data_IF_724472494532
#
_entry.id   IF_724472494532
#
_cell.length_a   1.000
_cell.length_b   1.000
_cell.length_c   1.000
_cell.angle_alpha   90.00
_cell.angle_beta   90.00
_cell.angle_gamma   90.00
#
_symmetry.space_group_name_H-M   'P 1'
#
loop_
_entity.id
_entity.type
_entity.pdbx_description
1 polymer ?
#
# COMPACT_ATOMS: atom_id res chain seq x y z
N UNK A 1 -4.99 3.42 -10.49
CA UNK A 1 -5.80 4.97 -10.55
C UNK A 1 -5.78 5.46 -9.00
N UNK A 2 -4.53 5.68 -7.99
CA UNK A 2 -4.46 6.09 -6.76
C UNK A 2 -3.82 7.51 -6.22
N UNK A 3 -3.92 7.99 -7.43
CA UNK A 3 -3.06 9.65 -7.13
C UNK A 3 -4.09 10.40 -6.92
N UNK A 4 -3.75 10.68 -5.44
CA UNK A 4 -4.60 11.89 -5.24
C UNK A 4 -5.55 11.25 -3.86
N UNK A 5 -5.58 10.10 -3.70
CA UNK A 5 -6.19 8.95 -2.53
C UNK A 5 -5.62 9.63 -1.03
N UNK A 6 -4.29 9.75 -1.23
CA UNK A 6 -3.20 10.39 -0.31
C UNK A 6 -2.73 11.50 -0.56
N UNK A 7 -2.21 12.67 0.05
CA UNK A 7 -1.73 14.01 -0.03
C UNK A 7 0.03 13.18 -0.83
N UNK A 8 0.30 13.57 -1.79
CA UNK A 8 1.51 13.64 -2.31
C UNK A 8 2.55 14.09 -1.46
N UNK A 9 1.86 15.31 -0.98
CA UNK A 9 3.18 16.19 -0.29
C UNK A 9 3.48 15.70 1.17
N UNK A 10 2.78 14.40 1.61
CA UNK A 10 2.84 14.46 3.12
C UNK A 10 4.29 13.62 3.53
N UNK A 11 4.56 13.82 4.54
CA UNK A 11 5.68 12.48 4.67
C UNK A 11 5.89 11.01 4.76
N UNK A 12 4.46 10.52 5.23
CA UNK A 12 4.18 9.57 4.71
C UNK A 12 3.67 8.67 3.36
N UNK A 13 4.12 9.63 2.56
CA UNK A 13 3.46 9.55 0.79
C UNK A 13 4.64 8.77 -0.01
N UNK A 14 4.39 7.71 -0.42
CA UNK A 14 5.44 6.63 -1.04
C UNK A 14 5.38 7.23 -1.96
N UNK A 15 4.66 8.07 -2.92
CA UNK A 15 4.16 8.76 -4.43
C UNK A 15 3.80 7.43 -5.03
N UNK A 16 3.83 7.05 -6.55
CA UNK A 16 3.21 6.39 -7.13
C UNK A 16 4.36 5.09 -7.18
N UNK A 17 3.72 3.35 -6.67
CA UNK A 17 4.14 2.69 -7.45
C UNK A 17 4.07 2.13 -8.72
N UNK A 18 5.11 1.27 -8.96
CA UNK A 18 5.48 0.37 -10.57
C UNK A 18 6.61 0.91 -11.21
N UNK A 19 6.84 0.13 -12.40
CA UNK A 19 7.57 0.19 -13.49
C UNK A 19 7.87 1.92 -14.14
N UNK A 20 7.13 3.01 -13.65
CA UNK A 20 7.31 4.29 -13.77
C UNK A 20 7.05 5.06 -12.60
N UNK A 21 7.18 4.30 -11.50
CA UNK A 21 7.06 4.63 -10.02
C UNK A 21 8.38 5.05 -9.49
N UNK A 22 8.27 5.91 -8.09
CA UNK A 22 9.19 6.05 -7.43
C UNK A 22 10.49 4.54 -6.86
N UNK A 23 11.53 4.73 -7.05
CA UNK A 23 12.49 3.80 -6.47
C UNK A 23 12.11 3.15 -5.42
N UNK A 24 11.87 4.31 -4.22
CA UNK A 24 11.74 3.76 -2.66
C UNK A 24 10.33 3.88 -2.69
N UNK A 25 8.91 3.83 -3.42
CA UNK A 25 7.51 3.21 -3.41
C UNK A 25 7.75 1.26 -3.67
N UNK A 26 8.69 1.19 -4.57
CA UNK A 26 9.14 0.07 -5.00
C UNK A 26 9.95 -0.79 -3.81
N UNK A 27 11.06 -0.18 -3.28
CA UNK A 27 11.78 -0.64 -2.36
C UNK A 27 10.44 -1.29 -0.78
N UNK A 28 9.74 0.00 -0.78
CA UNK A 28 9.13 -0.26 0.73
C UNK A 28 8.44 -1.60 0.29
N UNK A 29 7.48 -1.60 -0.75
CA UNK A 29 6.57 -2.97 -0.84
C UNK A 29 7.60 -4.40 -1.08
N UNK A 30 9.00 -4.47 -1.42
CA UNK A 30 9.85 -5.20 -1.79
C UNK A 30 10.22 -6.05 0.07
N UNK A 31 10.26 -5.00 1.15
CA UNK A 31 10.49 -5.15 2.15
C UNK A 31 9.19 -5.44 3.41
N UNK A 32 8.32 -5.25 2.78
CA UNK A 32 7.13 -5.08 3.68
C UNK A 32 6.61 -6.64 4.10
N UNK A 33 6.25 -6.98 5.47
CA UNK A 33 5.93 -7.88 6.14
C UNK A 33 4.11 -8.11 6.16
N UNK A 34 3.46 -6.82 6.09
CA UNK A 34 2.23 -6.27 5.94
C UNK A 34 1.72 -5.82 4.21
N UNK A 35 0.69 -6.27 3.73
CA UNK A 35 0.32 -5.13 2.77
C UNK A 35 -1.37 -5.30 2.37
N UNK A 36 -1.66 -3.91 2.61
CA UNK A 36 -2.62 -3.33 2.70
C UNK A 36 -2.61 -3.25 1.53
N UNK A 37 -4.07 -3.83 0.83
CA UNK A 37 -4.44 -3.59 -0.23
C UNK A 37 -6.17 -3.08 -0.72
N UNK A 38 -6.40 -1.39 -0.17
CA UNK A 38 -7.70 -1.09 -0.75
C UNK A 38 -7.72 -0.68 -1.87
N UNK A 39 -9.44 -1.27 -2.64
CA UNK A 39 -9.79 -0.60 -3.88
C UNK A 39 -8.53 -0.66 -4.79
N UNK A 40 -7.67 -1.85 -5.16
CA UNK A 40 -6.31 -1.92 -5.85
C UNK A 40 -6.70 -3.59 -6.48
N UNK A 41 -6.23 -3.18 -8.11
CA UNK A 41 -6.55 -4.28 -8.64
C UNK A 41 -4.84 -4.72 -8.69
N UNK A 42 -4.24 -6.01 -8.73
CA UNK A 42 -2.85 -5.98 -8.73
C UNK A 42 -2.73 -6.11 -10.14
N UNK A 43 -2.08 -5.34 -11.16
CA UNK A 43 -2.32 -4.70 -12.34
C UNK A 43 -0.40 -5.30 -12.93
N UNK A 44 -0.46 -5.98 -14.20
CA UNK A 44 0.64 -6.54 -14.30
C UNK A 44 1.83 -5.47 -14.56
N UNK A 45 1.41 -3.77 -15.15
CA UNK A 45 2.04 -2.48 -14.42
C UNK A 45 2.67 -2.07 -13.53
N UNK A 46 2.07 -2.87 -12.28
CA UNK A 46 2.52 -2.50 -10.96
C UNK A 46 2.98 -3.08 -10.04
N UNK A 47 3.12 -4.96 -10.19
CA UNK A 47 3.13 -5.70 -9.76
C UNK A 47 4.51 -6.39 -10.38
N UNK A 48 5.00 -6.39 -12.17
CA UNK A 48 6.07 -6.94 -13.01
C UNK A 48 5.83 -8.14 -12.61
N UNK A 49 6.53 -8.60 -11.79
CA UNK A 49 6.48 -10.20 -11.54
C UNK A 49 5.54 -10.61 -10.58
N UNK A 50 4.34 -10.91 -10.66
CA UNK A 50 3.38 -11.05 -9.45
C UNK A 50 4.12 -11.96 -8.54
N UNK A 51 5.19 -12.61 -8.70
CA UNK A 51 5.08 -14.20 -7.54
C UNK A 51 6.48 -13.08 -6.81
N UNK A 52 7.29 -12.16 -7.64
CA UNK A 52 8.53 -11.42 -6.05
C UNK A 52 7.52 -10.23 -5.62
N UNK A 53 6.96 -9.93 -6.26
CA UNK A 53 5.81 -8.80 -5.46
C UNK A 53 5.54 -9.28 -4.24
N UNK A 54 5.75 -8.59 -2.65
CA UNK A 54 5.20 -9.11 -1.79
C UNK A 54 5.59 -10.34 -1.06
N UNK A 55 6.94 -10.97 -1.64
CA UNK A 55 6.92 -12.28 -1.72
C UNK A 55 6.99 -12.83 0.05
N UNK A 56 7.53 -12.32 0.83
CA UNK A 56 7.25 -12.06 1.94
C UNK A 56 6.34 -11.50 2.93
N UNK A 57 5.17 -10.63 2.72
CA UNK A 57 4.29 -9.83 2.78
C UNK A 57 3.31 -10.68 3.34
N UNK A 58 2.15 -10.30 4.17
CA UNK A 58 0.46 -10.54 4.54
C UNK A 58 0.01 -9.59 3.64
N UNK A 59 -0.67 -10.69 2.95
CA UNK A 59 -2.03 -9.77 1.95
C UNK A 59 -2.98 -9.31 2.32
N UNK A 60 -3.54 -8.58 2.56
CA UNK A 60 -4.84 -8.10 3.18
C UNK A 60 -5.60 -7.13 1.83
N UNK A 61 -6.17 -8.50 1.01
CA UNK A 61 -7.11 -7.53 0.06
C UNK A 61 -8.51 -7.00 0.38
N UNK A 62 -8.75 -5.44 0.14
CA UNK A 62 -10.25 -5.42 0.13
C UNK A 62 -10.89 -4.57 -1.17
N UNK A 63 -11.67 -5.32 -1.44
CA UNK A 63 -11.91 -4.98 -3.45
C UNK A 63 -13.89 -5.36 -3.00
N UNK A 64 -14.27 -4.11 -3.78
CA UNK A 64 -15.90 -4.20 -3.65
C UNK A 64 -16.06 -5.51 -5.09
N UNK A 65 -15.50 -5.64 -5.89
CA UNK A 65 -15.13 -6.40 -7.12
C UNK A 65 -14.58 -7.91 -6.33
N UNK A 66 -15.63 -8.95 -6.20
CA UNK A 66 -15.10 -10.40 -5.86
C UNK A 66 -14.65 -10.98 -6.93
N UNK A 67 -14.21 -10.78 -7.85
CA UNK A 67 -14.06 -11.62 -9.23
C UNK A 67 -12.41 -10.63 -9.09
N UNK A 68 -11.95 -9.67 -8.72
CA UNK A 68 -10.53 -9.25 -9.04
C UNK A 68 -10.04 -10.02 -7.73
N UNK A 69 -10.58 -10.27 -6.65
CA UNK A 69 -10.02 -10.65 -5.57
C UNK A 69 -9.52 -12.56 -5.57
N UNK A 70 -8.11 -12.64 -5.63
CA UNK A 70 -7.39 -13.98 -5.71
C UNK A 70 -7.18 -14.15 -7.27
N UNK A 71 -7.39 -13.20 -7.89
CA UNK A 71 -7.26 -13.23 -9.53
C UNK A 71 -5.62 -13.45 -10.11
N UNK A 72 -4.77 -12.45 -9.77
CA UNK A 72 -3.78 -12.53 -9.83
C UNK A 72 -2.44 -12.65 -8.84
N UNK A 73 -3.05 -12.15 -7.52
CA UNK A 73 -2.39 -12.72 -6.65
C UNK A 73 -3.43 -13.19 -4.87
N UNK A 74 -3.13 -13.99 -4.93
CA UNK A 74 -3.96 -15.13 -3.79
C UNK A 74 -3.83 -14.25 -2.14
N UNK A 75 -4.71 -13.80 -2.15
CA UNK A 75 -4.54 -12.53 -0.24
C UNK A 75 -4.28 -13.46 0.91
N UNK A 76 -3.94 -13.36 1.96
CA UNK A 76 -3.98 -14.26 2.88
C UNK A 76 -5.67 -13.50 3.49
N UNK A 77 -5.69 -12.50 3.18
CA UNK A 77 -7.21 -11.79 4.22
C UNK A 77 -7.65 -11.37 3.06
N UNK A 78 -9.08 -11.37 2.73
CA UNK A 78 -9.68 -11.11 1.63
C UNK A 78 -10.84 -10.59 2.83
N UNK A 79 -11.28 -9.27 2.26
CA UNK A 79 -12.81 -8.85 2.10
C UNK A 79 -13.67 -8.36 0.96
N UNK A 80 -14.47 -9.19 0.55
CA UNK A 80 -15.15 -8.14 -0.53
C UNK A 80 -16.27 -7.25 0.27
N UNK A 81 -15.98 -5.72 0.13
CA UNK A 81 -16.82 -4.83 0.44
C UNK A 81 -15.61 -3.27 -0.03
N UNK A 82 -17.03 -2.45 0.45
CA UNK A 82 -16.86 -0.99 -0.04
C UNK A 82 -15.60 -0.44 1.07
N UNK A 83 -14.48 0.15 0.17
CA UNK A 83 -13.09 0.64 0.92
C UNK A 83 -13.43 1.66 1.98
N UNK A 84 -14.34 2.28 1.93
CA UNK A 84 -15.20 3.57 2.89
C UNK A 84 -15.70 3.09 4.05
N UNK A 85 -16.37 2.27 3.53
CA UNK A 85 -16.94 1.81 5.74
C UNK A 85 -16.21 0.66 5.84
N UNK A 86 -15.52 0.12 5.29
CA UNK A 86 -14.34 -0.85 5.57
C UNK A 86 -13.34 0.06 6.56
N UNK A 87 -12.65 1.42 5.61
CA UNK A 87 -11.73 1.81 6.52
C UNK A 87 -12.40 2.34 7.69
N UNK A 88 -13.94 3.20 7.97
CA UNK A 88 -14.86 3.91 9.03
C UNK A 88 -14.57 2.63 10.14
N UNK A 89 -14.88 1.55 9.63
CA UNK A 89 -14.90 0.34 10.57
C UNK A 89 -13.59 0.60 11.52
N UNK A 90 -12.48 0.29 10.60
CA UNK A 90 -11.28 0.32 11.57
C UNK A 90 -10.77 1.14 11.92
N UNK A 91 -11.19 2.72 11.33
CA UNK A 91 -10.79 3.63 12.49
C UNK A 91 -11.56 3.31 13.64
N UNK A 92 -12.92 3.28 13.76
CA UNK A 92 -13.73 2.75 15.28
C UNK A 92 -13.14 1.60 15.49
N UNK A 93 -12.27 0.93 15.26
CA UNK A 93 -11.76 -0.26 16.40
C UNK A 93 -10.08 0.44 16.72
N UNK A 94 -9.42 0.71 15.49
CA UNK A 94 -8.04 1.79 16.41
C UNK A 94 -8.62 2.80 17.75
N UNK A 95 -9.55 3.26 17.46
CA UNK A 95 -10.01 4.28 18.46
C UNK A 95 -10.38 3.80 19.52
N UNK A 96 -11.20 2.87 19.95
CA UNK A 96 -11.08 1.64 21.09
C UNK A 96 -10.47 0.86 21.74
N UNK A 97 -9.21 0.63 20.73
CA UNK A 97 -7.96 -0.15 21.04
C UNK A 97 -6.92 0.80 21.87
N UNK A 98 -7.57 2.21 21.89
CA UNK A 98 -6.31 2.93 22.58
C UNK A 98 -4.71 3.28 21.79
N UNK A 99 -4.31 3.80 21.55
CA UNK A 99 -2.91 4.90 21.13
C UNK A 99 -1.53 3.90 22.10
N UNK A 100 -1.45 2.10 21.86
CA UNK A 100 -0.32 1.82 21.97
C UNK A 100 0.40 1.68 21.13
N UNK A 101 0.30 1.90 19.94
CA UNK A 101 1.11 1.81 18.68
C UNK A 101 2.01 3.06 18.81
N UNK A 102 3.28 3.02 19.33
CA UNK A 102 4.21 3.27 18.78
C UNK A 102 4.82 2.95 17.23
N UNK A 103 4.23 3.67 16.56
CA UNK A 103 4.31 4.17 14.96
C UNK A 103 5.49 4.72 14.42
N UNK A 104 6.72 4.05 14.62
CA UNK A 104 8.12 4.76 14.37
C UNK A 104 8.13 4.97 12.63
N UNK A 105 7.63 6.08 12.71
CA UNK A 105 7.98 6.48 11.03
C UNK A 105 9.04 6.90 10.73
N UNK A 106 10.16 6.89 11.63
CA UNK A 106 11.34 7.21 11.36
C UNK A 106 12.25 6.68 10.93
N UNK A 107 12.04 5.25 10.21
CA UNK A 107 12.65 4.92 9.41
C UNK A 107 12.10 4.49 7.97
N UNK A 108 10.39 4.91 7.70
CA UNK A 108 10.18 5.24 6.41
C UNK A 108 10.33 6.85 5.80
N UNK A 109 10.89 7.68 6.22
CA UNK A 109 11.50 9.00 6.17
C UNK A 109 12.87 8.70 5.45
N UNK A 110 12.32 8.55 3.87
CA UNK A 110 13.37 8.22 2.85
C UNK A 110 13.50 10.18 3.09
N UNK A 111 14.97 10.20 3.42
CA UNK A 111 15.42 11.96 3.55
C UNK A 111 15.36 12.27 2.37
N UNK A 112 14.55 13.61 2.83
CA UNK A 112 14.14 14.70 1.59
C UNK A 112 15.53 15.07 1.16
N UNK A 113 16.38 15.07 1.40
CA UNK A 113 17.88 15.66 0.86
C UNK A 113 18.00 14.75 -0.91
N UNK A 114 17.30 13.49 -0.67
CA UNK A 114 17.12 12.88 -1.35
C UNK A 114 16.00 12.97 -3.15
N UNK A 115 15.09 13.66 -2.67
CA UNK A 115 14.39 14.01 -3.65
C UNK A 115 14.74 15.14 -5.08
N UNK A 116 15.94 15.84 -5.00
CA UNK A 116 16.75 16.44 -5.93
C UNK A 116 17.85 15.91 -6.11
N UNK A 117 17.12 14.46 -7.42
CA UNK A 117 17.69 14.55 -8.42
C UNK A 117 16.96 14.67 -9.76
N UNK A 118 16.65 15.84 -10.27
CA UNK A 118 16.58 16.40 -11.10
C UNK A 118 16.14 15.24 -12.11
N UNK A 119 14.77 14.95 -13.01
CA UNK A 119 14.85 14.60 -14.18
C UNK A 119 15.53 15.47 -14.74
N UNK A 120 16.56 15.26 -15.69
CA UNK A 120 17.19 15.96 -17.08
C UNK A 120 16.91 14.81 -18.17
#
# INVERSE_FOLDING_TARGET
MGLGSFPCDHDLSLQMLGIHGAMYANYAIDNVDLLLAFGVRFDDLITGKVETFGSRATIVHIDIDSAEIGKNKQPHIAMCADSKPAVQCLNSVLEKKGSQFNLDFTSAAVPASRQLRRCG
#
